data_IF_474979310431
#
_entry.id   IF_474979310431
#
_cell.length_a   1.000
_cell.length_b   1.000
_cell.length_c   1.000
_cell.angle_alpha   90.00
_cell.angle_beta   90.00
_cell.angle_gamma   90.00
#
_symmetry.space_group_name_H-M   'P 1'
#
loop_
_entity.id
_entity.type
_entity.pdbx_description
1 polymer ?
#
# COMPACT_ATOMS: atom_id res chain seq x y z
N UNK A 1 1.08 9.72 31.95
CA UNK A 1 0.17 11.16 30.70
C UNK A 1 -0.51 10.19 30.07
N UNK A 2 -1.79 10.41 29.59
CA UNK A 2 -2.49 9.45 29.17
C UNK A 2 -2.13 9.58 27.52
N UNK A 3 -1.57 8.66 26.75
CA UNK A 3 -1.52 8.61 25.62
C UNK A 3 -3.12 8.96 24.73
N UNK A 4 -2.89 10.03 24.29
CA UNK A 4 -4.12 10.46 22.93
C UNK A 4 -4.27 9.36 22.31
N UNK A 5 -5.22 8.24 22.15
CA UNK A 5 -5.92 7.59 21.07
C UNK A 5 -5.60 7.97 19.62
N UNK A 6 -5.22 7.87 18.93
CA UNK A 6 -5.08 8.33 17.52
C UNK A 6 -5.97 7.89 17.00
N UNK A 7 -7.12 8.32 16.15
CA UNK A 7 -8.57 8.21 15.90
C UNK A 7 -8.09 8.01 14.03
N UNK A 8 -8.87 6.95 13.40
CA UNK A 8 -8.74 6.72 11.78
C UNK A 8 -8.72 8.13 10.87
N UNK A 9 -8.09 8.35 10.10
CA UNK A 9 -7.76 9.70 9.03
C UNK A 9 -8.51 9.32 8.09
N UNK A 10 -9.98 8.26 8.13
CA UNK A 10 -10.59 7.95 6.87
C UNK A 10 -11.68 9.22 7.23
N UNK A 11 -12.12 9.91 7.00
CA UNK A 11 -13.36 10.90 6.71
C UNK A 11 -14.61 10.32 7.16
N UNK A 12 -14.89 9.06 6.85
CA UNK A 12 -15.97 8.66 7.20
C UNK A 12 -15.72 7.69 8.45
N UNK A 13 -14.78 7.08 9.38
CA UNK A 13 -14.72 6.73 9.87
C UNK A 13 -14.22 7.14 11.77
N UNK A 14 -14.57 7.05 12.96
CA UNK A 14 -14.90 7.57 13.97
C UNK A 14 -13.90 6.68 14.79
N UNK A 15 -13.62 5.25 14.52
CA UNK A 15 -12.94 4.57 15.34
C UNK A 15 -11.39 4.53 15.69
N UNK A 16 -11.03 4.09 16.86
CA UNK A 16 -9.87 4.18 17.10
C UNK A 16 -8.47 3.86 16.25
N UNK A 17 -7.42 4.41 15.61
CA UNK A 17 -6.09 4.00 14.81
C UNK A 17 -5.55 2.89 15.78
N UNK A 18 -5.57 1.77 15.06
CA UNK A 18 -4.91 0.04 15.52
C UNK A 18 -3.53 0.67 15.46
N UNK A 19 -2.25 0.78 17.04
CA UNK A 19 -1.02 0.55 17.52
C UNK A 19 -0.45 0.08 16.56
N UNK A 20 0.70 0.38 15.59
CA UNK A 20 1.88 -0.38 14.88
C UNK A 20 0.89 -0.66 13.91
N UNK A 21 0.34 -1.50 13.50
CA UNK A 21 -0.56 -1.83 12.36
C UNK A 21 -1.33 -1.03 11.47
N UNK A 22 -1.69 0.10 11.89
CA UNK A 22 -2.63 1.48 11.82
C UNK A 22 -1.97 2.11 10.81
N UNK A 23 -0.56 2.32 11.04
CA UNK A 23 0.55 3.25 10.01
C UNK A 23 0.36 2.99 8.46
N UNK A 24 -0.41 3.76 7.99
CA UNK A 24 -0.14 3.91 6.12
C UNK A 24 1.27 4.48 5.90
N UNK A 25 2.31 3.58 5.39
CA UNK A 25 3.84 4.57 5.02
C UNK A 25 3.42 5.46 3.55
N UNK A 26 2.42 4.82 2.61
CA UNK A 26 2.80 5.62 1.92
C UNK A 26 1.79 6.91 1.74
N UNK A 27 0.84 7.17 2.45
CA UNK A 27 0.11 8.14 2.88
C UNK A 27 0.20 9.31 4.06
N UNK A 28 0.91 7.98 5.05
CA UNK A 28 1.35 8.55 6.33
C UNK A 28 -0.05 8.69 7.48
N UNK A 29 -0.86 8.30 7.15
CA UNK A 29 -1.93 8.30 8.14
C UNK A 29 -1.85 7.25 8.61
N UNK A 30 -2.97 6.99 9.53
CA UNK A 30 -3.51 6.09 10.99
C UNK A 30 -4.47 6.06 10.72
N UNK A 31 -4.91 4.55 10.80
CA UNK A 31 -5.62 4.00 9.96
C UNK A 31 -6.48 3.03 11.24
N UNK A 32 -7.93 2.98 11.22
CA UNK A 32 -8.58 1.29 12.65
C UNK A 32 -8.02 0.07 11.67
N UNK A 33 -8.50 -1.09 12.52
CA UNK A 33 -8.13 -2.36 11.67
C UNK A 33 -8.95 -2.87 10.75
N UNK A 34 -10.33 -1.73 10.02
CA UNK A 34 -11.04 -1.90 9.31
C UNK A 34 -10.30 -1.03 7.62
N UNK A 35 -9.97 0.09 8.10
CA UNK A 35 -9.12 0.89 7.34
C UNK A 35 -7.76 0.65 7.03
N UNK A 36 -7.07 -0.12 7.46
CA UNK A 36 -5.68 -0.50 7.39
C UNK A 36 -5.04 -0.88 5.89
N UNK A 37 -5.80 -1.42 5.52
CA UNK A 37 -5.47 -1.56 3.94
C UNK A 37 -5.79 -0.45 3.05
N UNK A 38 -5.01 -0.05 1.79
CA UNK A 38 -4.49 0.55 0.95
C UNK A 38 -6.38 1.10 0.42
N UNK A 39 -6.59 -0.03 0.32
CA UNK A 39 -8.15 -0.22 -0.31
C UNK A 39 -8.68 0.60 0.20
N UNK A 40 -9.29 0.33 1.21
CA UNK A 40 -10.21 0.40 2.55
C UNK A 40 -10.08 2.00 2.73
N UNK A 41 -8.55 2.91 2.93
CA UNK A 41 -8.89 4.16 3.22
C UNK A 41 -8.70 4.86 1.74
N UNK A 42 -8.71 4.83 0.48
CA UNK A 42 -8.58 5.28 -0.55
C UNK A 42 -7.20 5.59 -0.56
N UNK A 43 -5.97 5.54 -0.39
CA UNK A 43 -5.00 5.88 0.41
C UNK A 43 -4.40 6.28 -1.31
N UNK A 44 -4.19 7.61 -1.33
CA UNK A 44 -3.53 8.57 -2.44
C UNK A 44 -2.69 8.12 -3.38
N UNK A 45 -1.53 7.49 -2.23
CA UNK A 45 -0.25 6.60 -2.93
C UNK A 45 -0.55 5.74 -3.27
N UNK A 46 -1.79 5.06 -3.78
CA UNK A 46 -2.15 3.70 -4.23
C UNK A 46 -1.60 3.62 -5.39
N UNK A 47 -2.14 4.67 -6.42
CA UNK A 47 -1.62 4.33 -7.54
C UNK A 47 -0.22 4.24 -8.13
N UNK A 48 0.83 5.47 -7.35
CA UNK A 48 1.95 5.01 -7.37
C UNK A 48 2.62 3.89 -6.86
N UNK A 49 2.55 3.23 -5.50
CA UNK A 49 2.48 2.14 -5.80
C UNK A 49 2.55 0.79 -6.78
N UNK A 50 1.05 1.24 -7.15
CA UNK A 50 0.23 0.18 -8.23
C UNK A 50 1.73 0.35 -9.80
N UNK A 51 1.77 1.35 -9.86
CA UNK A 51 2.55 2.25 -11.10
C UNK A 51 4.01 1.17 -10.92
N UNK A 52 4.61 1.53 -9.57
CA UNK A 52 6.04 1.48 -9.55
C UNK A 52 6.23 -0.49 -9.36
N UNK A 53 5.14 -1.04 -8.91
CA UNK A 53 5.20 -2.78 -8.99
C UNK A 53 4.84 -2.69 -10.07
N UNK A 54 3.89 -2.46 -10.92
CA UNK A 54 3.84 -3.03 -12.43
C UNK A 54 5.52 -2.72 -13.34
N UNK A 55 6.23 -1.50 -13.53
CA UNK A 55 7.15 -1.24 -13.62
C UNK A 55 8.32 -2.77 -13.35
N UNK A 56 8.66 -2.72 -12.30
CA UNK A 56 9.52 -3.92 -11.41
C UNK A 56 9.47 -5.21 -12.17
N UNK A 57 7.63 -5.61 -11.97
CA UNK A 57 6.99 -6.55 -12.56
C UNK A 57 7.71 -6.72 -14.05
N UNK A 58 7.38 -6.23 -15.20
CA UNK A 58 7.46 -5.83 -16.75
C UNK A 58 9.18 -6.20 -16.44
N UNK A 59 9.66 -5.43 -15.47
CA UNK A 59 11.19 -5.34 -15.65
C UNK A 59 12.06 -6.63 -15.45
N UNK A 60 10.76 -7.36 -14.35
CA UNK A 60 11.29 -8.67 -14.01
C UNK A 60 11.23 -9.79 -14.88
N UNK A 61 9.63 -9.71 -15.51
CA UNK A 61 9.13 -10.92 -16.95
C UNK A 61 9.92 -10.40 -18.08
N UNK A 62 10.51 -9.27 -18.25
CA UNK A 62 11.47 -9.21 -19.82
C UNK A 62 12.98 -10.01 -19.05
N UNK A 63 13.37 -9.77 -18.03
CA UNK A 63 14.57 -10.29 -17.75
C UNK A 63 14.69 -11.77 -17.99
N UNK A 64 13.48 -12.40 -17.21
CA UNK A 64 12.80 -13.71 -17.24
C UNK A 64 12.76 -14.31 -19.00
N UNK A 65 12.21 -13.77 -19.57
CA UNK A 65 12.04 -14.02 -21.24
C UNK A 65 12.76 -14.99 -21.61
N UNK A 66 12.36 -16.35 -21.95
CA UNK A 66 12.74 -17.33 -22.39
C UNK A 66 13.15 -16.92 -24.09
N UNK A 67 14.36 -16.85 -24.25
CA UNK A 67 14.06 -16.34 -25.45
C UNK A 67 14.36 -17.75 -26.55
N UNK A 68 13.74 -17.84 -27.47
CA UNK A 68 14.24 -18.81 -28.67
C UNK A 68 15.53 -18.71 -29.31
N UNK A 69 16.53 -19.61 -29.01
CA UNK A 69 17.46 -19.81 -30.07
C UNK A 69 17.26 -20.31 -31.08
N UNK A 70 17.15 -19.16 -32.45
CA UNK A 70 17.24 -19.85 -33.30
C UNK A 70 18.13 -20.18 -34.28
N UNK A 71 18.53 -20.96 -33.95
CA UNK A 71 19.77 -21.09 -34.96
C UNK A 71 20.50 -22.06 -34.89
N UNK A 72 20.13 -23.55 -35.01
CA UNK A 72 21.04 -24.95 -34.97
C UNK A 72 20.70 -25.73 -36.58
#
# INVERSE_FOLDING_TARGET
MPQKRIRCTFKECKDAAQRIVGDCGFCNGHFCGKHRLLEDHKCDGLEDCKKQSHERNAAQLEAERTQVIRGV
#
